data_IF_183028115242
#
_entry.id   IF_183028115242
#
_cell.length_a   1.000
_cell.length_b   1.000
_cell.length_c   1.000
_cell.angle_alpha   90.00
_cell.angle_beta   90.00
_cell.angle_gamma   90.00
#
_symmetry.space_group_name_H-M   'P 1'
#
loop_
_entity.id
_entity.type
_entity.pdbx_description
1 polymer ?
#
# COMPACT_ATOMS: atom_id res chain seq x y z
N UNK A 1 -1.28 20.52 22.80
CA UNK A 1 -0.75 20.14 21.42
C UNK A 1 -0.10 21.25 20.83
N UNK A 2 1.55 21.30 20.57
CA UNK A 2 1.75 22.37 20.03
C UNK A 2 1.29 22.69 18.21
N UNK A 3 0.78 24.05 17.91
CA UNK A 3 0.42 23.71 16.50
C UNK A 3 1.34 23.61 15.34
N UNK A 4 2.56 22.82 15.83
CA UNK A 4 3.58 22.37 14.62
C UNK A 4 2.79 20.84 14.39
N UNK A 5 2.16 20.35 15.27
CA UNK A 5 1.52 19.04 14.57
C UNK A 5 0.24 18.57 14.00
N UNK A 6 -0.12 19.81 13.63
CA UNK A 6 -1.69 20.11 13.20
C UNK A 6 -1.89 19.67 12.33
N UNK A 7 -3.02 18.80 11.43
CA UNK A 7 -2.81 18.49 9.63
C UNK A 7 -3.59 20.37 9.12
N UNK A 8 -2.88 20.28 7.97
CA UNK A 8 -3.47 21.64 7.39
C UNK A 8 -4.88 21.57 6.41
N UNK A 9 -5.67 22.19 5.90
CA UNK A 9 -6.46 22.03 5.12
C UNK A 9 -6.51 21.51 3.75
N UNK A 10 -5.37 21.78 3.12
CA UNK A 10 -4.92 21.35 2.24
C UNK A 10 -4.74 19.81 1.98
N UNK A 11 -3.85 19.73 3.34
CA UNK A 11 -4.03 17.73 3.30
C UNK A 11 -5.39 17.08 3.79
N UNK A 12 -5.68 17.74 4.19
CA UNK A 12 -7.15 17.10 4.52
C UNK A 12 -8.34 16.98 3.01
N UNK A 13 -8.24 18.21 2.45
CA UNK A 13 -8.58 18.03 0.98
C UNK A 13 -7.94 17.08 -0.11
N UNK A 14 -6.53 17.04 0.05
CA UNK A 14 -6.00 15.69 -0.79
C UNK A 14 -6.51 14.52 -0.43
N UNK A 15 -6.16 14.21 1.05
CA UNK A 15 -6.51 13.24 1.38
C UNK A 15 -8.11 12.64 0.94
N UNK A 16 -8.93 13.91 0.87
CA UNK A 16 -10.21 13.23 0.56
C UNK A 16 -10.71 12.86 -0.47
N UNK A 17 -9.64 13.30 -1.79
CA UNK A 17 -9.56 13.41 -3.01
C UNK A 17 -9.18 11.73 -3.42
N UNK A 18 -8.06 11.75 -2.63
CA UNK A 18 -7.39 9.84 -2.70
C UNK A 18 -8.91 9.35 -2.40
N UNK A 19 -9.44 9.31 -1.07
CA UNK A 19 -10.47 8.66 -0.58
C UNK A 19 -11.40 8.30 -1.68
N UNK A 20 -11.95 9.59 -2.30
CA UNK A 20 -13.07 9.08 -3.46
C UNK A 20 -12.59 8.66 -4.77
N UNK A 21 -11.32 8.76 -4.79
CA UNK A 21 -9.93 7.74 -6.02
C UNK A 21 -10.20 6.11 -5.97
N UNK A 22 -9.84 5.59 -5.04
CA UNK A 22 -9.16 4.71 -4.74
C UNK A 22 -10.64 4.36 -4.13
N UNK A 23 -11.76 4.68 -3.75
CA UNK A 23 -13.09 4.02 -3.28
C UNK A 23 -13.59 3.30 -4.68
N UNK A 24 -13.59 4.58 -5.52
CA UNK A 24 -14.19 3.84 -6.74
C UNK A 24 -13.79 3.12 -7.79
N UNK A 25 -12.60 2.46 -7.03
CA UNK A 25 -12.06 1.43 -8.38
C UNK A 25 -11.94 0.46 -6.65
N UNK A 26 -11.51 0.41 -5.61
CA UNK A 26 -10.88 -0.64 -5.11
C UNK A 26 -12.50 -1.34 -4.63
N UNK A 27 -13.42 -0.84 -4.27
CA UNK A 27 -14.97 -1.38 -3.86
C UNK A 27 -15.33 -2.24 -4.94
N UNK A 28 -15.05 -1.99 -6.58
CA UNK A 28 -15.55 -2.52 -7.17
C UNK A 28 -14.54 -3.71 -7.35
N UNK A 29 -13.54 -4.10 -7.53
CA UNK A 29 -12.12 -5.16 -7.71
C UNK A 29 -12.30 -6.26 -6.29
N UNK A 30 -13.03 -5.34 -5.39
CA UNK A 30 -12.71 -6.50 -4.02
C UNK A 30 -14.18 -7.37 -4.00
N UNK A 31 -15.51 -6.13 -3.94
CA UNK A 31 -16.96 -7.24 -4.28
C UNK A 31 -17.35 -7.71 -5.41
N UNK A 32 -16.66 -7.19 -6.46
CA UNK A 32 -17.25 -7.84 -7.83
C UNK A 32 -15.47 -8.45 -8.65
N UNK A 33 -15.11 -9.03 -8.39
CA UNK A 33 -13.75 -9.32 -9.08
C UNK A 33 -14.10 -10.27 -10.42
N UNK A 34 -15.20 -10.85 -10.63
CA UNK A 34 -15.40 -11.15 -11.67
C UNK A 34 -15.36 -10.36 -13.18
N UNK A 35 -16.44 -9.48 -12.44
CA UNK A 35 -16.42 -8.00 -13.78
C UNK A 35 -15.01 -7.53 -14.30
N UNK A 36 -14.03 -7.60 -13.23
CA UNK A 36 -12.98 -6.50 -13.76
C UNK A 36 -12.46 -6.90 -14.59
N UNK A 37 -12.24 -7.64 -16.04
CA UNK A 37 -12.39 -7.55 -17.28
C UNK A 37 -13.07 -6.61 -18.24
N UNK A 38 -14.01 -5.62 -17.59
CA UNK A 38 -15.27 -5.25 -17.98
C UNK A 38 -14.87 -3.48 -17.94
N UNK A 39 -14.31 -3.63 -16.53
CA UNK A 39 -14.37 -2.12 -16.06
C UNK A 39 -12.76 -1.55 -15.89
N UNK A 40 -11.56 -2.35 -15.45
CA UNK A 40 -10.59 -1.90 -14.98
C UNK A 40 -9.65 -1.01 -16.03
N UNK A 41 -9.05 -0.84 -15.34
CA UNK A 41 -7.97 0.04 -15.92
C UNK A 41 -6.94 -0.74 -17.02
N UNK A 42 -6.81 -2.06 -17.09
CA UNK A 42 -5.63 -3.05 -17.73
C UNK A 42 -6.15 -4.15 -17.33
N UNK A 43 -5.40 -5.26 -18.36
CA UNK A 43 -6.47 -6.73 -17.99
C UNK A 43 -6.04 -7.40 -17.25
N UNK A 44 -6.84 -7.60 -16.23
CA UNK A 44 -7.11 -8.58 -14.98
C UNK A 44 -8.20 -9.80 -15.38
N UNK A 45 -7.46 -10.40 -15.87
CA UNK A 45 -8.78 -11.75 -15.80
C UNK A 45 -9.02 -13.01 -15.03
N UNK A 46 -8.57 -13.11 -14.35
CA UNK A 46 -8.90 -13.70 -13.31
C UNK A 46 -8.84 -12.87 -11.76
N UNK A 47 -10.29 -13.46 -11.88
CA UNK A 47 -10.96 -12.98 -10.41
C UNK A 47 -10.21 -12.85 -9.10
N UNK A 48 -9.50 -13.82 -8.67
CA UNK A 48 -8.54 -13.78 -7.76
C UNK A 48 -7.35 -12.69 -7.57
N UNK A 49 -7.02 -12.68 -8.65
CA UNK A 49 -5.98 -11.54 -9.12
C UNK A 49 -6.64 -10.07 -8.64
N UNK A 50 -8.06 -9.91 -9.24
CA UNK A 50 -8.42 -8.81 -9.14
C UNK A 50 -8.87 -8.68 -7.91
N UNK A 51 -9.35 -9.58 -7.10
CA UNK A 51 -9.91 -9.37 -5.60
C UNK A 51 -8.19 -9.02 -4.63
N UNK A 52 -7.46 -9.53 -4.71
CA UNK A 52 -6.36 -9.08 -4.67
C UNK A 52 -5.80 -7.66 -4.60
N UNK A 53 -5.82 -7.45 -6.01
CA UNK A 53 -5.44 -5.87 -6.13
C UNK A 53 -6.98 -4.62 -5.47
N UNK A 54 -7.81 -5.40 -5.39
CA UNK A 54 -9.02 -4.94 -4.70
C UNK A 54 -8.91 -4.58 -3.28
N UNK A 55 -8.56 -5.86 -2.72
CA UNK A 55 -8.58 -5.75 -1.38
C UNK A 55 -7.36 -4.30 -0.79
N UNK A 56 -6.22 -4.20 -1.78
CA UNK A 56 -5.50 -3.00 -1.22
C UNK A 56 -6.03 -1.93 -1.38
N UNK A 57 -6.74 -1.81 -2.48
CA UNK A 57 -7.75 -0.21 -2.44
C UNK A 57 -8.70 0.05 -1.40
N UNK A 58 -9.26 -1.17 -1.12
CA UNK A 58 -10.48 -1.44 -0.26
C UNK A 58 -9.77 -0.83 1.49
N UNK A 59 -8.72 -1.98 1.87
CA UNK A 59 -8.09 -1.48 3.01
C UNK A 59 -7.55 -0.15 2.93
N UNK A 60 -7.43 0.59 2.09
CA UNK A 60 -6.11 2.12 1.13
C UNK A 60 -8.15 3.17 2.01
N UNK A 61 -8.69 2.73 1.41
CA UNK A 61 -9.75 3.18 1.58
C UNK A 61 -10.21 3.87 2.74
N UNK A 62 -10.11 2.34 3.73
CA UNK A 62 -10.72 2.68 5.36
C UNK A 62 -9.25 3.23 5.52
N UNK A 63 -8.34 3.15 5.59
CA UNK A 63 -7.58 3.41 6.25
C UNK A 63 -6.74 5.20 5.91
N UNK A 64 -7.01 5.64 4.82
CA UNK A 64 -7.42 6.98 3.97
C UNK A 64 -8.72 7.90 5.28
N UNK A 65 -9.27 7.36 4.96
CA UNK A 65 -10.90 7.62 6.09
C UNK A 65 -10.15 7.80 7.87
N UNK A 66 -9.53 6.60 7.89
CA UNK A 66 -9.16 6.73 9.10
C UNK A 66 -7.79 8.09 9.75
N UNK A 67 -7.17 8.84 8.21
CA UNK A 67 -6.39 9.87 8.38
C UNK A 67 -7.04 11.08 8.12
N UNK A 68 -7.88 11.00 7.48
CA UNK A 68 -8.33 12.25 6.92
C UNK A 68 -9.51 12.61 8.57
N UNK A 69 -9.78 12.10 9.62
CA UNK A 69 -9.88 12.06 10.41
C UNK A 69 -8.87 12.32 11.66
N UNK A 70 -7.75 12.10 11.74
CA UNK A 70 -6.58 12.58 12.67
C UNK A 70 -5.99 14.21 12.33
N UNK A 71 -5.77 14.44 13.38
CA UNK A 71 -5.84 16.03 14.10
C UNK A 71 -3.90 15.77 13.52
N UNK A 72 -3.25 15.12 14.29
CA UNK A 72 -1.57 15.13 14.44
C UNK A 72 -1.48 14.37 12.99
N UNK A 73 -0.50 15.39 12.59
CA UNK A 73 0.15 15.55 11.24
C UNK A 73 1.12 14.11 11.15
N UNK A 74 1.97 14.00 12.28
CA UNK A 74 2.94 12.87 12.57
C UNK A 74 2.30 11.54 12.34
N UNK A 75 1.17 11.65 12.26
CA UNK A 75 0.21 10.22 12.09
C UNK A 75 0.10 10.25 10.39
N UNK A 76 -0.22 11.28 10.02
CA UNK A 76 -0.20 11.75 8.28
C UNK A 76 0.63 11.26 7.72
N UNK A 77 1.98 11.91 7.81
CA UNK A 77 3.16 12.48 7.35
C UNK A 77 3.50 11.26 6.42
N UNK A 78 4.00 10.16 7.16
CA UNK A 78 4.44 8.86 7.16
C UNK A 78 3.94 8.50 5.96
N UNK A 79 3.02 8.10 6.04
CA UNK A 79 1.65 7.34 4.88
C UNK A 79 1.41 8.29 3.63
N UNK A 80 1.54 9.34 3.71
CA UNK A 80 1.69 10.37 2.79
C UNK A 80 2.95 10.27 1.87
N UNK A 81 4.45 10.01 2.65
CA UNK A 81 5.88 10.11 2.11
C UNK A 81 5.40 8.71 1.44
N UNK A 82 5.35 7.62 2.22
CA UNK A 82 5.05 6.36 1.60
C UNK A 82 4.08 6.12 -0.01
N UNK A 83 3.32 6.74 0.20
CA UNK A 83 2.20 7.06 -0.96
C UNK A 83 2.99 7.32 -2.28
N UNK A 84 3.98 8.22 -2.24
CA UNK A 84 5.38 8.88 -3.44
C UNK A 84 5.61 7.87 -4.04
N UNK A 85 6.47 6.77 -2.88
CA UNK A 85 7.38 5.95 -3.11
C UNK A 85 6.22 4.96 -4.51
N UNK A 86 5.33 4.48 -3.97
CA UNK A 86 3.98 3.37 -4.17
C UNK A 86 3.81 4.13 -5.15
N UNK A 87 3.33 5.62 -5.53
CA UNK A 87 2.86 6.38 -6.65
C UNK A 87 4.00 6.32 -8.44
N UNK A 88 5.24 6.62 -7.94
CA UNK A 88 6.88 6.21 -8.63
C UNK A 88 6.72 4.79 -9.09
N UNK A 89 6.60 4.11 -8.16
CA UNK A 89 6.60 2.19 -8.42
C UNK A 89 5.47 1.86 -9.60
N UNK A 90 4.23 2.47 -9.15
CA UNK A 90 2.94 1.30 -10.21
C UNK A 90 3.22 2.41 -11.70
N UNK A 91 3.60 3.84 -11.69
CA UNK A 91 3.99 4.45 -12.55
C UNK A 91 4.69 3.98 -13.67
N UNK A 92 6.14 3.70 -13.42
CA UNK A 92 7.11 2.92 -13.63
C UNK A 92 6.25 1.78 -14.24
N UNK A 93 5.86 0.52 -13.47
CA UNK A 93 5.12 -0.55 -13.81
C UNK A 93 4.05 0.20 -15.19
N UNK A 94 3.14 0.79 -15.22
CA UNK A 94 2.07 1.06 -16.24
C UNK A 94 2.93 1.44 -17.41
N UNK A 95 4.29 2.16 -17.37
CA UNK A 95 5.23 2.68 -18.23
C UNK A 95 5.47 1.20 -19.37
N UNK A 96 5.63 0.27 -18.43
CA UNK A 96 6.40 -0.96 -19.02
C UNK A 96 4.94 -1.90 -19.72
N UNK A 97 4.00 -1.36 -19.33
CA UNK A 97 2.58 -2.08 -19.49
C UNK A 97 2.16 -1.34 -20.44
N UNK A 98 2.15 -0.57 -20.76
CA UNK A 98 1.16 0.43 -21.28
C UNK A 98 0.42 0.08 -22.77
N UNK A 99 0.49 -1.31 -23.27
CA UNK A 99 -0.35 -1.91 -23.94
C UNK A 99 -1.37 -2.29 -23.44
N UNK A 100 -1.13 -2.83 -22.33
CA UNK A 100 -2.29 -3.54 -21.48
C UNK A 100 -3.19 -3.03 -21.01
N UNK A 101 -2.66 -1.16 -20.97
CA UNK A 101 -3.84 -0.29 -20.29
C UNK A 101 -4.91 -0.42 -21.38
N UNK A 102 -6.53 0.31 -20.89
CA UNK A 102 -7.72 0.58 -21.76
C UNK A 102 -7.44 2.19 -21.30
N UNK A 103 -7.06 3.25 -21.59
CA UNK A 103 -7.35 4.52 -21.26
C UNK A 103 -8.47 5.30 -21.36
N UNK A 104 -9.03 4.51 -23.02
CA UNK A 104 -10.36 5.19 -22.21
C UNK A 104 -11.53 4.88 -21.47
N UNK A 105 -11.06 4.14 -20.57
CA UNK A 105 -11.72 3.58 -19.26
C UNK A 105 -11.92 4.92 -18.34
N UNK A 106 -13.07 5.30 -17.91
CA UNK A 106 -12.90 6.36 -16.64
C UNK A 106 -12.47 6.09 -15.43
N UNK A 107 -12.10 4.56 -15.50
CA UNK A 107 -11.41 4.15 -13.88
C UNK A 107 -9.90 4.07 -14.23
N UNK A 108 -9.63 4.01 -15.56
CA UNK A 108 -7.98 3.85 -15.70
C UNK A 108 -7.51 5.26 -15.85
N UNK A 109 -8.48 6.47 -16.15
CA UNK A 109 -8.04 7.52 -15.99
C UNK A 109 -8.01 8.36 -14.73
N UNK A 110 -9.27 7.94 -13.76
CA UNK A 110 -8.82 8.10 -12.23
C UNK A 110 -7.58 7.71 -11.64
N UNK A 111 -7.29 6.20 -12.07
CA UNK A 111 -6.16 5.33 -11.76
C UNK A 111 -5.04 6.11 -12.32
N UNK A 112 -4.75 6.73 -13.05
CA UNK A 112 -3.30 7.32 -13.74
C UNK A 112 -3.77 8.62 -13.14
N UNK A 113 -4.45 9.55 -12.91
CA UNK A 113 -4.38 10.62 -11.97
C UNK A 113 -4.08 10.52 -10.66
N UNK A 114 -4.99 9.23 -10.00
CA UNK A 114 -4.55 9.25 -8.08
C UNK A 114 -3.21 8.79 -8.17
N UNK A 115 -1.98 7.97 -8.84
CA UNK A 115 -1.01 7.95 -8.86
C UNK A 115 0.45 9.20 -9.78
N UNK A 116 -0.17 9.68 -10.79
CA UNK A 116 0.06 10.81 -11.36
C UNK A 116 0.17 12.31 -10.46
N UNK A 117 -0.70 12.12 -10.15
CA UNK A 117 -1.33 13.60 -8.92
C UNK A 117 -0.09 13.77 -7.91
N UNK A 118 0.40 12.84 -6.85
CA UNK A 118 1.16 13.00 -6.00
C UNK A 118 2.65 12.91 -6.33
N UNK A 119 3.01 12.87 -7.29
CA UNK A 119 4.13 12.98 -7.62
C UNK A 119 4.47 14.43 -7.63
N UNK A 120 3.37 15.32 -7.95
CA UNK A 120 3.55 17.08 -8.30
C UNK A 120 2.65 17.13 -6.41
N UNK A 121 1.51 17.07 -6.20
CA UNK A 121 1.47 17.75 -4.97
C UNK A 121 1.70 17.43 -3.96
N UNK A 122 2.16 16.12 -3.50
CA UNK A 122 2.84 15.53 -2.42
C UNK A 122 4.03 16.84 -1.83
N UNK A 123 5.01 16.82 -2.71
CA UNK A 123 5.86 17.76 -2.73
C UNK A 123 5.47 19.25 -2.24
N UNK A 124 4.54 19.41 -2.94
CA UNK A 124 4.15 21.20 -2.66
C UNK A 124 3.22 20.99 -1.09
N UNK A 125 2.41 19.88 -0.95
CA UNK A 125 1.75 19.97 0.30
C UNK A 125 2.78 19.85 1.53
N UNK A 126 3.70 19.09 1.46
CA UNK A 126 4.95 19.03 2.53
C UNK A 126 5.62 20.48 2.90
N UNK A 127 5.75 21.36 1.87
CA UNK A 127 6.27 22.43 1.80
C UNK A 127 5.07 23.08 2.63
N UNK A 128 4.50 23.48 1.72
CA UNK A 128 2.92 24.42 2.73
C UNK A 128 3.02 23.88 3.79
N UNK A 129 2.50 22.03 4.24
CA UNK A 129 2.39 22.00 5.57
C UNK A 129 3.59 22.47 6.87
N UNK A 130 5.22 22.56 6.10
CA UNK A 130 6.18 23.18 6.70
C UNK A 130 6.14 24.67 6.71
N UNK A 131 6.08 25.41 6.04
CA UNK A 131 6.05 26.69 6.10
C UNK A 131 4.68 27.11 6.97
N UNK A 132 3.78 26.89 6.82
CA UNK A 132 2.38 26.87 7.80
C UNK A 132 2.57 26.00 9.72
N UNK A 133 3.61 25.54 9.79
CA UNK A 133 3.19 24.97 11.25
C UNK A 133 4.60 24.35 11.87
N UNK A 134 6.17 24.81 10.92
CA UNK A 134 7.21 24.85 11.04
C UNK A 134 7.64 23.12 10.89
N UNK A 135 9.02 23.37 10.43
CA UNK A 135 9.59 21.49 10.50
C UNK A 135 9.03 20.79 11.96
N UNK A 136 8.86 19.18 11.50
CA UNK A 136 8.60 18.25 12.77
C UNK A 136 9.64 17.67 13.03
N UNK A 137 10.10 18.81 14.23
CA UNK A 137 11.15 18.48 15.13
C UNK A 137 11.30 16.95 15.98
N UNK A 138 11.79 15.72 16.04
CA UNK A 138 11.63 14.63 16.89
C UNK A 138 10.58 14.70 18.03
N UNK A 139 10.07 13.99 17.50
CA UNK A 139 8.21 13.50 18.12
C UNK A 139 9.25 12.66 19.29
N UNK A 140 8.28 13.46 20.30
CA UNK A 140 8.21 13.32 21.81
C UNK A 140 7.54 11.71 21.65
N UNK A 141 7.88 11.33 22.49
CA UNK A 141 7.25 10.14 22.97
C UNK A 141 8.01 8.56 22.77
N UNK A 142 6.98 7.66 22.83
CA UNK A 142 7.47 6.20 22.83
C UNK A 142 8.47 5.60 21.62
N UNK A 143 9.42 5.69 21.77
CA UNK A 143 10.88 5.02 21.04
C UNK A 143 10.60 3.60 20.66
N UNK A 144 10.70 3.11 19.59
CA UNK A 144 11.00 1.37 19.72
C UNK A 144 11.91 1.10 19.71
N UNK A 145 11.88 -0.39 20.71
CA UNK A 145 12.97 -1.06 21.22
C UNK A 145 13.84 -1.37 19.94
N UNK A 146 14.80 -1.43 20.83
CA UNK A 146 16.09 -1.73 18.98
C UNK A 146 15.62 -3.50 18.73
N UNK A 147 15.45 -3.93 19.37
CA UNK A 147 14.90 -5.00 18.64
C UNK A 147 14.04 -5.17 17.52
N UNK A 148 12.84 -4.21 18.22
CA UNK A 148 11.74 -4.27 16.57
C UNK A 148 12.49 -3.33 15.64
N UNK A 149 13.30 -2.60 16.24
CA UNK A 149 14.04 -1.74 14.81
C UNK A 149 15.16 -2.57 13.98
N UNK A 150 15.64 -3.38 15.08
CA UNK A 150 16.17 -4.69 13.76
C UNK A 150 15.59 -5.57 12.90
N UNK A 151 14.69 -5.95 13.59
CA UNK A 151 13.10 -6.60 12.59
C UNK A 151 12.74 -5.76 11.68
N UNK A 152 12.19 -4.87 11.88
CA UNK A 152 11.97 -3.67 10.68
C UNK A 152 12.93 -3.50 9.74
N UNK A 153 14.34 -3.54 9.79
CA UNK A 153 15.23 -3.47 9.38
C UNK A 153 15.36 -4.69 8.19
N UNK A 154 15.81 -5.61 8.56
CA UNK A 154 15.17 -6.87 8.11
C UNK A 154 14.31 -7.24 6.84
N UNK A 155 13.09 -6.81 7.85
CA UNK A 155 11.63 -6.32 6.92
C UNK A 155 12.20 -5.59 5.48
N UNK A 156 12.53 -4.12 5.75
CA UNK A 156 12.84 -3.35 4.91
C UNK A 156 13.64 -4.67 3.89
N UNK A 157 14.80 -5.05 4.16
CA UNK A 157 15.72 -5.21 3.38
C UNK A 157 15.41 -6.24 2.51
N UNK A 158 14.39 -7.81 2.81
CA UNK A 158 13.39 -8.51 2.00
C UNK A 158 12.40 -7.81 1.12
N UNK A 159 11.75 -7.07 2.26
CA UNK A 159 10.38 -6.30 1.06
C UNK A 159 10.98 -5.50 -0.25
N UNK A 160 12.15 -5.17 -0.08
CA UNK A 160 13.09 -4.21 -1.06
C UNK A 160 13.66 -5.34 -2.04
N UNK A 161 14.03 -6.55 -1.63
CA UNK A 161 14.66 -6.96 -2.63
C UNK A 161 13.70 -8.01 -3.24
N UNK A 162 12.49 -8.43 -2.34
CA UNK A 162 11.13 -8.68 -2.84
C UNK A 162 10.55 -8.17 -4.64
N UNK A 163 10.24 -7.20 -3.73
CA UNK A 163 9.67 -5.96 -4.73
C UNK A 163 10.56 -5.71 -6.09
N UNK A 164 11.75 -5.61 -6.22
CA UNK A 164 12.53 -5.46 -7.17
C UNK A 164 12.64 -6.86 -7.70
N UNK A 165 12.75 -8.17 -7.57
CA UNK A 165 12.82 -9.33 -8.34
C UNK A 165 11.44 -9.39 -8.91
N UNK A 166 10.19 -8.98 -7.77
CA UNK A 166 8.88 -9.56 -8.36
C UNK A 166 8.88 -8.08 -9.60
N UNK A 167 9.31 -7.36 -9.66
CA UNK A 167 9.40 -6.43 -10.75
C UNK A 167 10.06 -6.72 -11.94
N UNK A 168 11.41 -7.04 -11.70
CA UNK A 168 12.33 -7.56 -12.69
C UNK A 168 12.32 -8.44 -13.50
N UNK A 169 11.51 -9.98 -12.64
CA UNK A 169 11.51 -11.07 -13.04
C UNK A 169 9.70 -10.97 -13.42
N UNK A 170 8.98 -9.97 -13.32
CA UNK A 170 7.75 -10.80 -13.71
C UNK A 170 7.29 -11.86 -14.97
N UNK A 171 7.86 -11.28 -15.95
CA UNK A 171 7.20 -12.98 -17.19
C UNK A 171 7.86 -14.14 -16.65
N UNK A 172 8.70 -14.26 -15.90
CA UNK A 172 9.27 -15.52 -15.07
C UNK A 172 8.79 -16.04 -14.06
N UNK A 173 8.02 -14.92 -13.56
CA UNK A 173 7.44 -15.40 -11.92
C UNK A 173 6.02 -15.71 -12.75
N UNK A 174 5.64 -14.63 -13.22
CA UNK A 174 4.14 -15.06 -13.82
C UNK A 174 3.44 -16.58 -13.81
N UNK A 175 4.19 -17.47 -14.37
CA UNK A 175 3.97 -18.66 -15.12
C UNK A 175 4.05 -19.86 -13.93
N UNK A 176 4.71 -19.21 -12.57
CA UNK A 176 5.27 -20.15 -11.29
C UNK A 176 4.22 -19.40 -10.18
N UNK A 177 3.11 -18.95 -10.94
CA UNK A 177 2.28 -18.08 -9.62
C UNK A 177 1.35 -19.59 -9.14
N UNK A 178 0.41 -19.54 -8.94
CA UNK A 178 -0.52 -20.16 -7.80
C UNK A 178 -1.75 -20.58 -8.64
N UNK A 179 -1.93 -19.48 -9.96
CA UNK A 179 -3.37 -19.32 -10.23
C UNK A 179 -2.47 -18.56 -12.19
N UNK A 180 -3.42 -18.66 -12.95
CA UNK A 180 -3.05 -17.80 -13.80
C UNK A 180 -2.89 -16.24 -13.61
N UNK A 181 -1.54 -15.58 -13.86
CA UNK A 181 -1.72 -14.41 -13.70
C UNK A 181 -0.86 -13.81 -14.90
N UNK A 182 -1.11 -12.71 -15.28
CA UNK A 182 -0.96 -11.72 -15.95
C UNK A 182 0.95 -11.12 -15.82
N UNK A 183 1.70 -10.74 -16.22
CA UNK A 183 3.09 -9.89 -15.74
C UNK A 183 3.01 -8.32 -15.54
N UNK A 184 1.93 -7.94 -16.31
CA UNK A 184 1.62 -6.76 -15.10
C UNK A 184 0.98 -6.80 -14.30
N UNK A 185 0.22 -7.90 -13.50
CA UNK A 185 0.00 -7.96 -12.27
C UNK A 185 0.94 -8.39 -11.02
N UNK A 186 1.81 -8.66 -11.52
CA UNK A 186 2.67 -8.98 -10.72
C UNK A 186 3.73 -7.90 -10.53
N UNK A 187 4.15 -7.05 -11.50
CA UNK A 187 4.36 -6.02 -11.47
C UNK A 187 3.96 -4.99 -10.30
N UNK A 188 2.43 -5.10 -11.07
CA UNK A 188 1.88 -4.10 -9.93
C UNK A 188 1.46 -4.88 -8.34
N UNK A 189 1.36 -5.98 -7.92
CA UNK A 189 1.80 -6.47 -6.99
C UNK A 189 3.02 -6.19 -5.93
N UNK A 190 3.94 -5.89 -6.83
CA UNK A 190 5.40 -5.58 -6.69
C UNK A 190 5.87 -4.25 -5.84
N UNK A 191 4.40 -3.51 -6.32
CA UNK A 191 4.34 -2.02 -6.03
C UNK A 191 4.03 -1.82 -4.57
N UNK A 192 3.11 -2.81 -4.16
CA UNK A 192 2.85 -2.86 -2.75
C UNK A 192 3.74 -3.78 -1.77
N UNK A 193 4.61 -4.90 -2.23
CA UNK A 193 5.71 -4.95 -1.58
C UNK A 193 6.78 -3.71 -1.46
N UNK A 194 7.01 -3.14 -2.46
CA UNK A 194 7.43 -1.64 -2.30
C UNK A 194 6.93 -1.03 -1.45
N UNK A 195 6.18 -0.72 -1.25
CA UNK A 195 5.26 0.36 -0.18
C UNK A 195 5.52 -0.28 1.32
N UNK A 196 5.24 -1.70 1.51
CA UNK A 196 5.79 -2.03 2.55
C UNK A 196 7.67 -1.73 2.75
N UNK A 197 8.23 -2.18 2.29
CA UNK A 197 9.39 -2.37 2.11
C UNK A 197 10.32 -1.11 2.55
N UNK A 198 9.43 0.62 1.89
CA UNK A 198 10.00 1.61 2.09
C UNK A 198 9.16 2.26 3.30
N UNK A 199 8.14 1.70 3.81
CA UNK A 199 7.69 2.59 4.92
C UNK A 199 8.59 1.44 6.03
N UNK A 200 9.00 0.71 6.38
CA UNK A 200 9.90 -0.39 7.45
C UNK A 200 11.23 0.65 7.27
N UNK A 201 11.55 0.95 6.26
CA UNK A 201 12.52 1.82 6.26
C UNK A 201 12.61 3.36 6.56
N UNK A 202 11.67 3.74 6.55
CA UNK A 202 11.24 4.85 7.07
C UNK A 202 11.12 4.88 8.67
N UNK A 203 10.53 3.79 9.32
CA UNK A 203 9.75 3.85 10.36
C UNK A 203 11.28 3.61 11.19
N UNK A 204 12.21 2.75 10.83
CA UNK A 204 14.01 2.59 11.20
C UNK A 204 14.50 4.29 11.55
N UNK A 205 14.46 5.10 11.07
CA UNK A 205 14.66 6.42 10.70
C UNK A 205 14.24 7.17 12.25
N UNK A 206 12.85 6.91 12.19
CA UNK A 206 12.26 8.09 12.86
C UNK A 206 12.02 7.64 14.58
N UNK A 207 11.72 5.83 14.20
CA UNK A 207 11.91 5.31 15.83
C UNK A 207 10.46 6.12 16.59
N UNK A 208 9.81 6.83 16.46
CA UNK A 208 8.77 7.57 16.96
C UNK A 208 7.55 5.96 16.85
N UNK A 209 6.78 6.14 18.01
CA UNK A 209 5.57 4.63 17.43
C UNK A 209 4.66 5.59 17.14
N UNK A 210 4.37 6.87 17.61
CA UNK A 210 2.95 7.48 16.94
C UNK A 210 3.27 7.41 15.40
N UNK A 211 4.44 7.53 14.66
CA UNK A 211 4.25 7.67 13.54
C UNK A 211 3.60 6.27 12.95
N UNK A 212 4.51 5.47 13.69
CA UNK A 212 4.37 4.22 13.18
C UNK A 212 3.35 3.29 13.03
N UNK A 213 2.14 3.39 14.49
CA UNK A 213 0.93 2.43 14.91
C UNK A 213 0.09 2.82 13.57
N UNK A 214 -0.18 4.42 13.05
CA UNK A 214 -1.12 3.85 12.09
C UNK A 214 -0.85 3.04 10.70
N UNK A 215 0.44 2.90 10.23
CA UNK A 215 1.33 2.10 9.76
C UNK A 215 1.28 0.16 10.13
N UNK A 216 0.79 -0.10 10.88
CA UNK A 216 0.97 -1.16 11.80
C UNK A 216 -0.29 -1.99 12.01
N UNK A 217 -1.50 -0.63 12.09
CA UNK A 217 -3.35 -1.05 11.97
C UNK A 217 -3.81 -1.04 9.90
N UNK A 218 -2.85 -0.36 9.21
CA UNK A 218 -3.36 -0.73 7.90
C UNK A 218 -2.56 -2.07 7.65
N UNK A 219 -1.45 -2.67 7.83
CA UNK A 219 -0.42 -3.76 7.32
C UNK A 219 -1.28 -4.92 7.94
N UNK A 220 -2.13 -4.95 9.25
CA UNK A 220 -2.67 -5.92 9.63
C UNK A 220 -4.09 -5.96 9.12
N UNK A 221 -4.84 -5.34 9.10
CA UNK A 221 -5.94 -4.71 7.88
C UNK A 221 -5.72 -5.60 6.72
N UNK A 222 -4.56 -5.32 6.11
CA UNK A 222 -3.91 -5.62 4.73
C UNK A 222 -4.17 -6.90 4.67
N UNK A 223 -3.31 -7.67 5.62
CA UNK A 223 -3.41 -8.98 6.05
C UNK A 223 -3.94 -9.87 6.09
N UNK A 224 -5.42 -8.99 6.87
CA UNK A 224 -6.48 -9.82 7.15
C UNK A 224 -7.25 -10.02 5.69
N UNK A 225 -7.67 -9.09 4.85
CA UNK A 225 -8.17 -8.44 3.58
C UNK A 225 -7.68 -9.62 2.47
N UNK A 226 -6.44 -9.47 2.49
CA UNK A 226 -6.22 -10.36 1.57
C UNK A 226 -6.59 -12.12 1.25
N UNK A 227 -7.05 -12.37 3.15
CA UNK A 227 -7.56 -14.03 3.29
C UNK A 227 -8.42 -14.03 1.88
N UNK A 228 -9.42 -13.40 1.94
CA UNK A 228 -10.64 -13.58 0.61
C UNK A 228 -10.02 -14.20 -0.25
N UNK A 229 -9.02 -13.73 -0.90
CA UNK A 229 -8.44 -13.77 -2.20
C UNK A 229 -8.02 -15.25 -2.56
N UNK A 230 -7.94 -16.10 -1.20
CA UNK A 230 -7.42 -17.62 -0.84
C UNK A 230 -8.46 -18.39 -0.34
N UNK A 231 -9.05 -17.87 0.27
CA UNK A 231 -10.10 -18.80 0.85
C UNK A 231 -11.54 -19.28 -0.07
N UNK A 232 -12.12 -18.40 -0.29
CA UNK A 232 -13.03 -18.26 -1.58
C UNK A 232 -12.95 -19.11 -2.99
N UNK A 233 -13.54 -19.82 -3.49
CA UNK A 233 -13.53 -20.67 -4.76
C UNK A 233 -13.58 -20.15 -5.73
N UNK A 234 -12.64 -19.26 -5.66
CA UNK A 234 -12.58 -18.23 -6.72
C UNK A 234 -11.98 -19.01 -8.21
N UNK A 235 -11.67 -20.43 -8.32
CA UNK A 235 -11.14 -21.08 -9.33
C UNK A 235 -9.62 -20.93 -9.38
N UNK A 236 -9.49 -22.17 -9.96
CA UNK A 236 -7.55 -21.61 -10.72
C UNK A 236 -6.63 -22.18 -9.71
N UNK A 237 -6.22 -22.09 -8.49
CA UNK A 237 -5.34 -22.32 -7.55
C UNK A 237 -4.93 -23.66 -7.54
N UNK A 238 -3.72 -23.97 -8.12
CA UNK A 238 -3.16 -24.75 -7.78
C UNK A 238 -1.83 -24.86 -6.78
N UNK A 239 -1.98 -25.80 -5.84
CA UNK A 239 -1.49 -26.00 -4.70
C UNK A 239 -0.04 -26.57 -4.76
N UNK A 240 0.26 -27.40 -6.24
CA UNK A 240 1.59 -27.78 -6.03
C UNK A 240 2.87 -26.83 -6.98
N UNK A 241 2.38 -25.59 -7.41
CA UNK A 241 3.10 -24.43 -7.91
C UNK A 241 3.91 -24.09 -7.08
N UNK A 242 5.41 -24.04 -7.76
CA UNK A 242 6.95 -23.43 -6.52
C UNK A 242 6.40 -22.30 -5.79
N UNK A 243 5.40 -21.19 -6.30
CA UNK A 243 5.29 -20.06 -5.39
C UNK A 243 3.49 -20.36 -5.04
N UNK A 244 3.49 -21.51 -4.85
CA UNK A 244 1.78 -21.14 -4.15
C UNK A 244 1.83 -21.16 -2.08
N UNK A 245 2.96 -21.19 -1.46
CA UNK A 245 2.75 -20.74 -0.24
C UNK A 245 2.86 -19.25 -0.24
N UNK A 246 3.68 -18.74 -1.21
CA UNK A 246 4.09 -17.17 -0.96
C UNK A 246 2.91 -16.18 -1.45
N UNK A 247 1.65 -16.35 -1.81
CA UNK A 247 0.68 -15.41 -2.00
C UNK A 247 0.38 -15.16 -0.46
N UNK A 248 -0.12 -16.67 0.51
CA UNK A 248 -0.12 -16.80 1.71
C UNK A 248 0.55 -16.25 2.69
N UNK A 249 1.35 -16.86 2.54
CA UNK A 249 2.77 -16.45 3.69
C UNK A 249 2.98 -14.75 3.93
N UNK A 250 3.35 -13.83 2.69
CA UNK A 250 3.15 -12.57 2.84
C UNK A 250 2.41 -11.72 3.56
N UNK A 251 0.96 -11.66 3.55
CA UNK A 251 0.04 -11.15 4.28
C UNK A 251 0.37 -12.15 5.56
N UNK A 252 0.10 -13.25 6.02
CA UNK A 252 0.24 -13.72 7.23
C UNK A 252 1.15 -13.21 8.07
N UNK A 253 2.79 -12.59 7.50
CA UNK A 253 3.88 -12.02 7.86
C UNK A 253 3.52 -10.47 8.38
N UNK A 254 2.53 -9.92 7.39
CA UNK A 254 2.09 -8.83 7.63
C UNK A 254 0.86 -8.30 9.00
N UNK A 255 0.25 -9.39 9.27
CA UNK A 255 -0.78 -9.60 10.00
C UNK A 255 -0.35 -9.70 11.42
N UNK A 256 0.82 -11.24 11.50
CA UNK A 256 1.22 -11.67 12.62
C UNK A 256 2.25 -10.24 13.03
N UNK A 257 3.57 -9.70 11.97
CA UNK A 257 4.03 -8.93 12.76
C UNK A 257 3.64 -7.51 13.33
N UNK A 258 2.60 -7.18 12.87
CA UNK A 258 1.62 -6.03 12.71
C UNK A 258 1.03 -5.92 14.16
N UNK A 259 0.41 -7.12 14.40
CA UNK A 259 -0.31 -7.45 15.93
C UNK A 259 0.84 -7.59 16.67
N UNK A 260 1.99 -8.63 17.09
CA UNK A 260 2.61 -8.44 17.70
C UNK A 260 3.95 -6.91 18.36
N UNK A 261 4.30 -5.93 17.30
CA UNK A 261 4.23 -5.04 17.68
C UNK A 261 2.97 -3.78 18.04
N UNK A 262 1.75 -3.57 17.45
CA UNK A 262 0.82 -3.22 18.59
C UNK A 262 0.39 -3.50 19.74
N UNK A 263 0.78 -5.15 19.84
CA UNK A 263 0.66 -5.59 21.47
C UNK A 263 1.53 -5.16 22.34
N UNK A 264 2.80 -5.55 21.41
CA UNK A 264 4.00 -4.84 22.47
C UNK A 264 3.94 -3.17 23.10
N UNK A 265 3.15 -2.28 22.33
CA UNK A 265 3.12 -1.13 22.39
C UNK A 265 1.69 -0.75 23.00
N UNK A 266 1.15 -1.67 23.69
CA UNK A 266 -0.56 -1.19 23.96
C UNK A 266 -0.40 -0.60 25.51
N UNK A 267 0.40 -0.84 26.13
CA UNK A 267 0.93 -0.56 27.65
C UNK A 267 1.08 0.79 27.92
N UNK A 268 1.84 1.51 26.74
CA UNK A 268 2.84 2.70 26.90
C UNK A 268 1.93 3.69 26.23
#
# INVERSE_FOLDING_TARGET
>A
MSEASTVSRAARIYIGLVIGAIASFGLPLYLYPSGAPSYWAWTVAEPRTAMLIGSIYFVSTIFYVYLYRQRDWLRVEMSLRSLFVVAAWLLVAAMFHWESFYPYRPLALVWLAAYYLPLFFLPILFRLQREQFGATEGAPGLHIAPTWRGLLRLRAAIFAVLAIAMFARAPELAPLWPWPIEPVNVRMLSGQVALFGAFAGLAMKEGAWRRLQPFMIITAMMGLAHLPAYLLPLGGYDGSSPLALFPVLVPLEWLVTSLALLAAHRST
#
